data_IF_972587100010
#
_entry.id   IF_972587100010
#
_cell.length_a   1.000
_cell.length_b   1.000
_cell.length_c   1.000
_cell.angle_alpha   90.00
_cell.angle_beta   90.00
_cell.angle_gamma   90.00
#
_symmetry.space_group_name_H-M   'P 1'
#
loop_
_entity.id
_entity.type
_entity.pdbx_description
1 polymer ?
#
# COMPACT_ATOMS: atom_id res chain seq x y z
N UNK A 1 9.11 10.55 19.69
CA UNK A 1 8.02 9.53 20.31
C UNK A 1 7.07 9.77 19.43
N UNK A 2 6.69 8.35 19.12
CA UNK A 2 5.17 7.73 19.05
C UNK A 2 3.97 8.12 19.94
N UNK A 3 3.41 8.96 19.98
CA UNK A 3 2.02 9.37 20.56
C UNK A 3 1.84 8.28 21.73
N UNK A 4 1.64 6.95 20.60
CA UNK A 4 1.15 5.71 21.30
C UNK A 4 1.48 4.77 20.19
N UNK A 5 2.69 3.66 20.77
CA UNK A 5 3.25 3.06 19.71
C UNK A 5 2.76 1.80 19.29
N UNK A 6 1.90 1.68 20.78
CA UNK A 6 1.05 -0.23 19.90
C UNK A 6 -0.02 0.21 19.13
N UNK A 7 -0.59 1.81 19.49
CA UNK A 7 -2.14 1.88 18.18
C UNK A 7 -0.78 1.74 17.28
N UNK A 8 -0.24 2.88 16.67
CA UNK A 8 1.01 2.78 16.12
C UNK A 8 1.25 1.81 14.45
N UNK A 9 1.67 0.87 15.91
CA UNK A 9 2.04 -0.74 15.44
C UNK A 9 0.78 -1.58 14.93
N UNK A 10 -0.03 -1.82 15.27
CA UNK A 10 -1.09 -2.50 14.81
C UNK A 10 -1.97 -1.71 13.98
N UNK A 11 -2.03 -0.52 13.21
CA UNK A 11 -1.97 0.36 11.98
C UNK A 11 -1.02 0.16 11.15
N UNK A 12 0.38 0.07 11.53
CA UNK A 12 1.10 -0.35 10.92
C UNK A 12 0.86 -1.95 9.79
N UNK A 13 1.07 -2.88 11.00
CA UNK A 13 0.68 -4.42 10.91
C UNK A 13 -0.88 -4.98 9.58
N UNK A 14 -1.91 -4.11 10.31
CA UNK A 14 -3.25 -4.09 9.67
C UNK A 14 -2.86 -3.48 8.11
N UNK A 15 -2.18 -1.83 7.90
CA UNK A 15 -1.99 -1.67 6.84
C UNK A 15 -1.10 -2.09 5.58
N UNK A 16 -0.07 -2.77 6.06
CA UNK A 16 0.91 -3.88 5.23
C UNK A 16 0.06 -4.53 4.83
N UNK A 17 -0.23 -5.44 5.76
CA UNK A 17 -1.26 -6.75 5.90
C UNK A 17 -2.01 -6.61 4.83
N UNK A 18 -3.09 -5.86 4.86
CA UNK A 18 -4.17 -5.60 4.05
C UNK A 18 -4.08 -5.24 3.09
N UNK A 19 -3.15 -3.49 3.29
CA UNK A 19 -2.52 -2.87 2.01
C UNK A 19 -2.33 -3.76 0.92
N UNK A 20 -1.02 -4.58 1.30
CA UNK A 20 -0.35 -5.67 0.55
C UNK A 20 -1.52 -6.77 -0.09
N UNK A 21 -2.07 -7.05 0.64
CA UNK A 21 -3.36 -8.36 -0.04
C UNK A 21 -4.43 -7.77 -0.80
N UNK A 22 -4.21 -5.85 -0.52
CA UNK A 22 -5.90 -5.16 -1.25
C UNK A 22 -4.60 -5.23 -2.65
N UNK A 23 -3.60 -4.55 -2.65
CA UNK A 23 -2.59 -4.32 -3.96
C UNK A 23 -2.11 -5.57 -4.72
N UNK A 24 -1.98 -6.52 -4.43
CA UNK A 24 -2.10 -7.78 -4.51
C UNK A 24 -2.87 -8.57 -5.29
N UNK A 25 -4.40 -8.26 -4.89
CA UNK A 25 -5.40 -8.59 -5.35
C UNK A 25 -5.98 -7.78 -6.95
N UNK A 26 -5.07 -6.82 -6.93
CA UNK A 26 -5.63 -5.57 -7.55
C UNK A 26 -6.76 -5.27 -7.36
N UNK A 27 -7.42 -5.05 -6.32
CA UNK A 27 -8.76 -4.55 -6.07
C UNK A 27 -8.92 -3.28 -5.27
N UNK A 28 -9.06 -2.19 -5.35
CA UNK A 28 -9.04 -0.72 -5.41
C UNK A 28 -7.78 -0.25 -4.87
N UNK A 29 -6.71 -0.86 -6.42
CA UNK A 29 -5.10 -0.54 -6.06
C UNK A 29 -4.53 0.64 -5.28
N UNK A 30 -5.65 1.85 -5.90
CA UNK A 30 -5.08 3.14 -5.89
C UNK A 30 -4.96 3.62 -4.33
N UNK A 31 -6.11 3.23 -3.59
CA UNK A 31 -6.53 3.22 -2.13
C UNK A 31 -5.54 2.51 -1.57
N UNK A 32 -4.97 1.30 -2.08
CA UNK A 32 -4.10 0.23 -1.52
C UNK A 32 -2.78 0.84 -1.22
N UNK A 33 -2.21 0.89 -2.42
CA UNK A 33 -1.28 2.17 -2.90
C UNK A 33 -0.85 3.26 -1.54
N UNK A 34 -1.82 3.92 -1.89
CA UNK A 34 -1.92 5.02 -0.70
C UNK A 34 -1.73 4.86 0.58
N UNK A 35 -2.39 3.24 1.21
CA UNK A 35 -1.91 2.86 2.13
C UNK A 35 -0.54 2.67 2.49
N UNK A 36 -0.36 1.54 1.60
CA UNK A 36 0.97 1.29 0.90
C UNK A 36 2.29 2.47 1.59
N UNK A 37 1.78 3.12 0.98
CA UNK A 37 2.94 4.44 0.57
C UNK A 37 3.07 4.98 2.14
N UNK A 38 2.06 5.32 2.81
CA UNK A 38 1.88 5.92 4.62
C UNK A 38 2.57 5.10 5.07
N UNK A 39 2.09 3.70 4.83
CA UNK A 39 3.04 2.90 5.83
C UNK A 39 4.69 2.69 6.12
N UNK A 40 4.99 2.79 4.65
CA UNK A 40 6.40 2.68 4.54
C UNK A 40 6.83 3.59 4.57
N UNK A 41 6.49 4.88 4.31
CA UNK A 41 7.24 6.08 4.50
C UNK A 41 7.26 6.50 6.41
N UNK A 42 6.01 6.12 7.20
CA UNK A 42 6.65 5.79 8.43
C UNK A 42 7.55 5.34 9.14
N UNK A 43 7.15 4.15 8.36
CA UNK A 43 8.27 2.98 8.87
C UNK A 43 9.88 3.21 8.18
N UNK A 44 10.59 3.95 7.22
CA UNK A 44 11.91 4.22 6.87
C UNK A 44 12.17 5.81 7.69
N UNK A 45 10.90 6.72 7.37
CA UNK A 45 11.52 7.86 8.08
C UNK A 45 11.28 7.85 9.55
N UNK A 46 10.38 7.51 10.24
CA UNK A 46 9.98 7.42 11.78
C UNK A 46 10.89 6.27 12.83
N UNK A 47 10.47 5.05 12.17
CA UNK A 47 10.39 3.97 13.21
C UNK A 47 12.14 3.75 13.03
N UNK A 48 12.80 3.58 11.50
CA UNK A 48 14.10 3.48 11.19
C UNK A 48 15.09 4.64 11.44
N UNK A 49 14.34 5.75 12.08
CA UNK A 49 14.93 7.10 11.61
C UNK A 49 16.70 6.73 12.36
N UNK A 50 16.75 6.27 13.47
CA UNK A 50 17.95 6.03 14.24
C UNK A 50 19.31 4.49 13.30
N UNK A 51 18.26 3.62 12.48
CA UNK A 51 18.74 2.58 11.57
C UNK A 51 20.23 3.16 10.63
N UNK A 52 20.59 2.15 10.16
CA UNK A 52 21.84 2.53 9.19
C UNK A 52 21.03 2.43 7.89
N UNK A 53 21.64 3.32 6.96
CA UNK A 53 20.70 3.75 5.78
C UNK A 53 20.20 2.50 4.82
N UNK A 54 21.38 1.29 4.85
CA UNK A 54 20.78 -0.21 4.35
C UNK A 54 19.43 -0.67 4.58
N UNK A 55 19.08 -0.20 5.94
CA UNK A 55 17.74 -0.67 6.37
C UNK A 55 16.46 0.10 6.05
N UNK A 56 16.61 1.51 5.84
CA UNK A 56 16.31 2.56 5.08
C UNK A 56 15.65 2.54 3.85
N UNK A 57 16.65 2.48 2.95
CA UNK A 57 16.43 2.29 1.60
C UNK A 57 15.70 1.34 1.40
N UNK A 58 15.38 0.21 1.86
CA UNK A 58 14.04 -1.33 1.36
C UNK A 58 13.00 -0.30 1.80
N UNK A 59 12.72 0.38 2.66
CA UNK A 59 11.46 0.92 2.73
C UNK A 59 11.16 2.00 2.00
N UNK A 60 11.80 3.00 1.40
CA UNK A 60 11.66 3.87 0.38
C UNK A 60 11.69 2.95 -0.80
N UNK A 61 12.70 2.57 -1.08
CA UNK A 61 12.10 1.21 -2.66
C UNK A 61 10.74 1.08 -2.38
N UNK A 62 10.19 0.20 -1.33
CA UNK A 62 8.60 -0.13 -1.56
C UNK A 62 7.58 1.27 -1.90
N UNK A 63 7.70 2.13 -0.63
CA UNK A 63 6.89 3.64 -1.31
C UNK A 63 7.67 4.07 -2.49
N UNK A 64 8.42 3.77 -3.16
CA UNK A 64 8.06 4.30 -4.98
C UNK A 64 7.27 2.93 -5.38
N UNK A 65 7.68 1.62 -5.31
CA UNK A 65 6.89 0.73 -6.40
C UNK A 65 5.34 0.84 -6.12
N UNK A 66 4.90 1.47 -4.85
CA UNK A 66 3.75 2.00 -4.50
C UNK A 66 3.09 2.76 -4.90
N UNK A 67 4.02 3.80 -5.02
CA UNK A 67 3.92 5.22 -5.74
C UNK A 67 3.60 4.98 -7.14
N UNK A 68 4.78 4.16 -8.13
CA UNK A 68 4.43 3.52 -9.19
C UNK A 68 3.07 2.69 -9.08
N UNK A 69 2.61 1.89 -8.56
CA UNK A 69 0.84 1.38 -8.75
C UNK A 69 -0.03 2.11 -8.24
N UNK A 70 0.12 3.10 -7.76
CA UNK A 70 -0.22 4.33 -7.11
C UNK A 70 -0.84 5.07 -9.04
N UNK A 71 -0.35 5.64 -9.32
CA UNK A 71 -0.64 6.51 -10.55
C UNK A 71 -0.48 5.29 -11.86
N UNK A 72 -0.19 4.12 -12.24
CA UNK A 72 -0.17 3.24 -13.20
C UNK A 72 -1.64 2.21 -13.01
N UNK A 73 -2.34 2.39 -11.81
CA UNK A 73 -2.71 1.52 -11.10
C UNK A 73 -2.86 -0.07 -11.32
N UNK A 74 -3.95 -1.06 -10.67
CA UNK A 74 -3.70 -2.41 -10.92
C UNK A 74 -3.80 -3.09 -12.38
N UNK A 75 -3.20 -2.77 -13.41
CA UNK A 75 -2.76 -2.84 -14.72
C UNK A 75 -4.10 -4.28 -15.17
N UNK A 76 -3.72 -4.77 -16.27
CA UNK A 76 -4.57 -5.84 -16.77
C UNK A 76 -5.55 -7.01 -15.92
N UNK A 77 -4.42 -7.09 -14.95
CA UNK A 77 -4.81 -8.48 -14.37
C UNK A 77 -5.75 -8.09 -12.89
N UNK A 78 -5.64 -6.97 -12.95
CA UNK A 78 -6.58 -6.44 -11.81
C UNK A 78 -8.11 -7.19 -11.11
N UNK A 79 -8.20 -7.35 -10.08
CA UNK A 79 -9.49 -8.26 -9.78
C UNK A 79 -10.69 -6.74 -9.76
N UNK A 80 -10.28 -5.39 -9.75
CA UNK A 80 -11.01 -4.41 -9.87
C UNK A 80 -11.59 -4.27 -11.33
N UNK A 81 -11.46 -4.77 -12.36
CA UNK A 81 -12.24 -5.47 -14.02
C UNK A 81 -13.57 -6.00 -13.60
N UNK A 82 -13.20 -7.29 -12.73
CA UNK A 82 -14.11 -8.15 -12.98
C UNK A 82 -15.43 -7.39 -11.88
N UNK A 83 -15.44 -6.75 -10.88
CA UNK A 83 -16.22 -6.11 -10.36
C UNK A 83 -16.98 -4.58 -11.40
N UNK A 84 -15.63 -3.96 -11.97
CA UNK A 84 -16.22 -2.86 -13.19
C UNK A 84 -17.02 -3.35 -14.00
N UNK A 85 -16.82 -4.79 -14.56
CA UNK A 85 -17.29 -5.31 -16.04
C UNK A 85 -19.00 -6.01 -15.63
N UNK A 86 -18.69 -6.45 -14.21
CA UNK A 86 -20.13 -6.59 -14.15
C UNK A 86 -21.54 -5.63 -13.92
N UNK A 87 -21.06 -4.23 -13.79
CA UNK A 87 -21.82 -3.18 -13.65
C UNK A 87 -22.31 -2.95 -15.41
N UNK A 88 -21.88 -3.47 -17.01
CA UNK A 88 -22.18 -3.21 -18.21
C UNK A 88 -22.85 -4.37 -18.29
N UNK A 89 -22.77 -5.69 -17.67
CA UNK A 89 -23.44 -7.01 -18.28
C UNK A 89 -25.11 -6.79 -17.60
N UNK A 90 -25.66 -5.67 -17.63
CA UNK A 90 -27.18 -5.69 -17.21
C UNK A 90 -27.77 -4.58 -18.41
N UNK A 91 -27.31 -4.12 -19.36
CA UNK A 91 -27.81 -3.34 -19.87
C UNK A 91 -27.42 -4.05 -21.94
N UNK A 92 -27.95 -4.71 -22.08
CA UNK A 92 -28.26 -5.89 -22.94
C UNK A 92 -29.60 -6.86 -23.10
#
# INVERSE_FOLDING_TARGET
AFPNPILFGWLAILGEFLGGLLMAAGLATRVAAIWIVGVMLGAGLVAHADDPWGRKEFALTYAVIALFFFFYGGGKLSADRLFGNASESGKK
#
